data_IF_496469392245
#
_entry.id   IF_496469392245
#
_cell.length_a   1.000
_cell.length_b   1.000
_cell.length_c   1.000
_cell.angle_alpha   90.00
_cell.angle_beta   90.00
_cell.angle_gamma   90.00
#
_symmetry.space_group_name_H-M   'P 1'
#
loop_
_entity.id
_entity.type
_entity.pdbx_description
1 polymer ?
#
# COMPACT_ATOMS: atom_id res chain seq x y z
N UNK A 1 -70.56 20.54 64.42
CA UNK A 1 -69.95 21.23 64.95
C UNK A 1 -69.23 20.40 66.15
N UNK A 2 -67.69 20.23 65.01
CA UNK A 2 -66.15 19.44 65.90
C UNK A 2 -64.92 19.50 64.99
N UNK A 3 -64.41 20.00 65.09
CA UNK A 3 -63.15 19.73 65.38
C UNK A 3 -62.52 19.10 64.20
N UNK A 4 -61.04 19.14 63.58
CA UNK A 4 -59.83 19.92 63.72
C UNK A 4 -58.88 19.83 62.99
N UNK A 5 -57.87 20.52 62.89
CA UNK A 5 -56.51 20.42 62.09
C UNK A 5 -55.52 19.32 62.72
N UNK A 6 -55.02 18.91 61.62
CA UNK A 6 -53.01 18.48 61.54
C UNK A 6 -53.22 16.92 60.87
N UNK A 7 -52.68 16.77 59.80
CA UNK A 7 -51.30 15.35 59.35
C UNK A 7 -51.36 15.47 58.61
N UNK A 8 -50.18 15.82 57.65
CA UNK A 8 -48.88 15.54 57.58
C UNK A 8 -48.47 14.36 56.77
N UNK A 9 -48.03 14.85 55.31
CA UNK A 9 -47.63 13.60 54.37
C UNK A 9 -48.26 12.84 53.32
N UNK A 10 -48.27 12.90 51.94
CA UNK A 10 -47.77 11.87 51.56
C UNK A 10 -47.70 12.59 49.98
N UNK A 11 -46.39 12.18 49.34
CA UNK A 11 -46.10 11.93 47.81
C UNK A 11 -46.39 13.26 46.65
N UNK A 12 -45.03 13.84 46.86
CA UNK A 12 -43.95 13.24 46.19
C UNK A 12 -44.29 12.83 44.85
N UNK A 13 -45.48 13.44 44.12
CA UNK A 13 -45.81 12.53 42.42
C UNK A 13 -46.09 13.72 41.31
N UNK A 14 -45.34 14.98 41.75
CA UNK A 14 -44.94 15.80 40.07
C UNK A 14 -43.76 16.26 39.89
N UNK A 15 -42.83 15.02 39.65
CA UNK A 15 -41.52 15.13 39.49
C UNK A 15 -40.83 14.17 38.92
N UNK A 16 -41.34 13.26 37.52
CA UNK A 16 -41.33 12.39 37.17
C UNK A 16 -41.65 12.32 36.05
N UNK A 17 -41.80 13.17 35.07
CA UNK A 17 -41.93 13.29 33.70
C UNK A 17 -40.74 13.94 33.04
N UNK A 18 -39.67 14.51 32.85
CA UNK A 18 -38.59 14.68 32.75
C UNK A 18 -37.94 13.45 31.18
N UNK A 19 -38.58 13.21 30.25
CA UNK A 19 -38.06 13.17 29.25
C UNK A 19 -36.76 11.77 29.61
N UNK A 20 -37.23 10.36 29.32
CA UNK A 20 -36.56 9.19 29.03
C UNK A 20 -36.32 9.51 27.58
N UNK A 21 -35.43 10.59 26.93
CA UNK A 21 -35.29 10.32 25.23
C UNK A 21 -34.56 9.11 25.41
N UNK A 22 -34.75 8.11 24.91
CA UNK A 22 -33.76 7.30 24.61
C UNK A 22 -33.00 7.69 22.98
N UNK A 23 -31.74 8.67 23.50
CA UNK A 23 -31.25 8.88 22.31
C UNK A 23 -30.52 7.62 21.76
N UNK A 24 -31.44 7.13 20.47
CA UNK A 24 -30.59 6.23 19.39
C UNK A 24 -30.28 6.83 18.25
N UNK A 25 -28.34 7.19 18.71
CA UNK A 25 -27.78 7.45 17.90
C UNK A 25 -27.09 6.37 16.73
N UNK A 26 -28.17 6.31 15.78
CA UNK A 26 -27.91 5.39 14.56
C UNK A 26 -26.84 6.16 14.15
N UNK A 27 -25.57 5.20 13.74
CA UNK A 27 -24.27 5.25 13.14
C UNK A 27 -25.23 5.70 11.55
N UNK A 28 -25.44 7.20 11.16
CA UNK A 28 -25.41 6.97 9.79
C UNK A 28 -23.70 7.33 8.87
N UNK A 29 -24.07 6.63 7.65
CA UNK A 29 -22.95 7.28 6.95
C UNK A 29 -23.62 8.92 6.30
N UNK A 30 -22.06 9.44 6.47
CA UNK A 30 -22.04 11.14 6.20
C UNK A 30 -22.35 11.12 4.65
N UNK A 31 -23.83 12.06 4.94
CA UNK A 31 -23.78 12.23 3.13
C UNK A 31 -22.46 13.26 2.61
N UNK A 32 -22.41 13.79 1.33
CA UNK A 32 -21.32 14.22 0.21
C UNK A 32 -21.26 15.69 0.96
N UNK A 33 -22.12 16.57 1.09
CA UNK A 33 -22.11 17.91 1.94
C UNK A 33 -21.36 17.46 2.86
N UNK A 34 -21.66 16.69 3.90
CA UNK A 34 -21.18 16.72 5.31
C UNK A 34 -19.61 16.28 5.40
N UNK A 35 -19.82 14.99 4.24
CA UNK A 35 -18.09 14.90 3.91
C UNK A 35 -16.85 16.08 2.92
N UNK A 36 -17.62 17.05 2.67
CA UNK A 36 -17.16 17.93 2.46
C UNK A 36 -17.10 19.53 3.45
N UNK A 37 -17.67 19.23 4.20
CA UNK A 37 -17.68 20.19 5.28
C UNK A 37 -16.67 19.74 6.64
N UNK A 38 -16.14 18.50 6.54
CA UNK A 38 -15.41 17.36 7.14
C UNK A 38 -14.09 18.43 7.07
N UNK A 39 -13.32 18.92 7.87
CA UNK A 39 -12.14 19.66 7.84
C UNK A 39 -11.30 18.60 8.75
N UNK A 40 -10.32 18.03 8.46
CA UNK A 40 -9.39 17.42 9.05
C UNK A 40 -7.89 18.56 9.27
N UNK A 41 -7.31 17.83 9.96
CA UNK A 41 -6.20 18.68 10.43
C UNK A 41 -5.14 17.65 10.12
N UNK A 42 -4.55 17.56 9.05
CA UNK A 42 -3.02 16.38 8.98
C UNK A 42 -1.64 17.22 9.16
N UNK A 43 -0.80 16.26 9.88
CA UNK A 43 0.45 16.84 9.71
C UNK A 43 1.37 16.55 8.35
N UNK A 44 1.81 16.98 7.95
CA UNK A 44 3.12 16.83 6.97
C UNK A 44 4.32 16.88 7.06
N UNK A 45 5.03 16.10 7.23
CA UNK A 45 6.92 16.07 7.39
C UNK A 45 7.27 16.12 6.15
N UNK A 46 8.51 17.40 6.09
CA UNK A 46 9.28 17.53 4.73
C UNK A 46 10.36 16.85 5.44
N UNK A 47 10.82 16.11 4.41
CA UNK A 47 12.60 15.81 4.84
C UNK A 47 13.19 15.68 3.58
N UNK A 48 14.47 16.66 3.64
CA UNK A 48 14.87 16.64 2.37
C UNK A 48 16.59 15.97 2.46
N UNK A 49 17.56 15.28 1.17
CA UNK A 49 18.38 14.46 1.00
C UNK A 49 19.29 14.78 -0.44
N UNK A 50 20.25 14.82 -0.08
CA UNK A 50 21.22 14.37 -1.33
C UNK A 50 21.82 13.63 -1.66
N UNK A 51 22.11 12.49 -2.80
CA UNK A 51 22.38 11.66 -3.25
C UNK A 51 22.82 11.08 -4.33
N UNK A 52 24.10 11.04 -4.53
CA UNK A 52 24.86 10.96 -6.18
C UNK A 52 24.12 12.20 -7.09
N UNK A 53 24.31 13.25 -6.72
CA UNK A 53 24.26 14.48 -7.49
C UNK A 53 22.67 14.87 -7.34
N UNK A 54 21.73 13.75 -7.40
CA UNK A 54 20.60 14.11 -7.05
C UNK A 54 20.08 14.55 -5.64
N UNK A 55 18.84 15.68 -5.61
CA UNK A 55 18.08 15.67 -4.17
C UNK A 55 17.03 15.94 -4.83
N UNK A 56 16.70 15.37 -2.89
CA UNK A 56 15.17 14.01 -2.97
C UNK A 56 14.55 15.47 -1.70
N UNK A 57 13.38 15.59 -2.06
CA UNK A 57 11.83 16.50 -0.77
C UNK A 57 10.79 15.28 -0.83
N UNK A 58 10.85 14.56 0.24
CA UNK A 58 10.35 13.35 0.94
C UNK A 58 8.84 14.78 1.47
N UNK A 59 7.62 14.45 1.07
CA UNK A 59 6.25 14.99 1.79
C UNK A 59 5.21 13.36 2.39
N UNK A 60 5.61 13.43 3.78
CA UNK A 60 5.16 12.34 4.50
C UNK A 60 3.70 12.80 4.95
N UNK A 61 2.45 11.64 5.16
CA UNK A 61 0.98 12.30 5.56
C UNK A 61 1.07 12.10 6.74
N UNK A 62 1.85 11.09 7.51
CA UNK A 62 1.34 10.95 9.07
C UNK A 62 0.62 10.24 8.77
N UNK A 63 0.08 9.20 8.42
CA UNK A 63 -1.79 8.65 8.08
C UNK A 63 -1.28 7.09 8.54
N UNK A 64 -2.59 6.44 9.17
CA UNK A 64 -2.45 5.01 8.94
C UNK A 64 -3.75 4.51 8.08
N UNK A 65 -3.81 3.72 7.29
CA UNK A 65 -4.53 3.22 6.78
C UNK A 65 -5.04 1.87 6.56
N UNK A 66 -6.51 1.46 6.76
CA UNK A 66 -6.50 0.06 6.78
C UNK A 66 -7.38 -0.21 4.93
N UNK A 67 -6.99 -0.78 4.35
CA UNK A 67 -7.93 -1.34 2.81
C UNK A 67 -8.36 -2.17 2.14
N UNK A 68 -9.05 -2.32 1.67
CA UNK A 68 -9.53 -3.34 1.28
C UNK A 68 -10.18 -2.84 -0.30
N UNK A 69 -9.57 -3.20 -1.04
CA UNK A 69 -9.44 -2.55 -2.46
C UNK A 69 -9.11 -3.75 -3.63
N UNK A 70 -9.99 -3.54 -4.74
CA UNK A 70 -9.81 -4.31 -5.98
C UNK A 70 -9.22 -3.12 -7.28
N UNK A 71 -8.11 -3.66 -7.64
CA UNK A 71 -7.08 -2.70 -8.65
C UNK A 71 -7.86 -4.15 -9.78
N UNK A 72 -7.83 -3.69 -11.05
CA UNK A 72 -8.16 -4.16 -12.27
C UNK A 72 -7.06 -3.63 -13.85
N UNK A 73 -6.36 -4.55 -14.43
CA UNK A 73 -5.56 -3.64 -15.14
C UNK A 73 -5.19 -2.19 -14.75
N UNK A 74 -4.07 -2.56 -13.76
CA UNK A 74 -3.40 -1.68 -13.31
C UNK A 74 -2.13 -1.20 -14.54
N UNK A 75 -1.79 -1.01 -15.50
CA UNK A 75 -0.91 -0.84 -16.99
C UNK A 75 -0.37 0.83 -16.69
N UNK A 76 1.07 0.56 -16.18
CA UNK A 76 1.55 2.25 -16.26
C UNK A 76 3.33 2.24 -17.08
N UNK A 77 3.41 3.13 -17.48
CA UNK A 77 4.91 3.35 -18.11
C UNK A 77 4.88 2.43 -19.61
N UNK A 78 4.36 2.31 -20.63
CA UNK A 78 3.75 1.88 -21.97
C UNK A 78 4.66 3.42 -23.18
N UNK A 79 5.95 2.32 -23.35
CA UNK A 79 6.30 3.66 -24.42
C UNK A 79 7.50 2.58 -25.42
N UNK A 80 8.02 2.86 -26.44
CA UNK A 80 8.73 1.68 -27.40
C UNK A 80 10.05 1.34 -26.22
N UNK A 81 10.22 0.25 -25.91
CA UNK A 81 11.26 -0.14 -25.30
C UNK A 81 11.85 -1.41 -25.88
N UNK A 82 13.34 -1.45 -26.58
CA UNK A 82 13.48 -2.07 -28.01
C UNK A 82 13.70 -3.70 -27.53
N UNK A 83 14.32 -3.46 -26.31
CA UNK A 83 14.69 -5.02 -25.59
C UNK A 83 13.84 -5.95 -25.38
N UNK A 84 12.32 -5.09 -25.34
CA UNK A 84 11.32 -6.51 -24.67
C UNK A 84 9.88 -5.29 -24.91
N UNK A 85 10.13 -5.02 -26.56
CA UNK A 85 8.54 -3.99 -26.89
C UNK A 85 7.49 -4.78 -26.78
N UNK A 86 7.52 -6.23 -27.14
CA UNK A 86 6.32 -7.55 -27.20
C UNK A 86 5.75 -7.23 -25.69
N UNK A 87 6.38 -7.09 -24.29
CA UNK A 87 6.00 -7.30 -23.20
C UNK A 87 4.60 -6.19 -22.86
N UNK A 88 5.04 -5.21 -23.20
CA UNK A 88 3.76 -4.05 -23.29
C UNK A 88 4.08 -2.46 -22.23
N UNK A 89 3.87 -2.86 -21.28
CA UNK A 89 4.02 -1.22 -19.89
C UNK A 89 5.05 -1.97 -19.06
N UNK A 90 5.97 -0.66 -18.41
CA UNK A 90 6.79 -0.98 -17.19
C UNK A 90 6.19 -2.25 -16.41
N UNK A 91 5.11 -1.26 -16.30
CA UNK A 91 3.78 -2.46 -14.27
C UNK A 91 2.61 -2.67 -15.70
N UNK A 92 2.67 -4.38 -16.17
CA UNK A 92 1.03 -4.73 -16.18
C UNK A 92 0.39 -5.70 -15.20
N UNK A 93 -0.22 -5.15 -14.71
CA UNK A 93 -1.12 -5.80 -13.51
C UNK A 93 -2.40 -6.19 -13.55
N UNK A 94 -2.67 -7.29 -14.00
CA UNK A 94 -4.13 -7.76 -14.41
C UNK A 94 -4.85 -7.06 -12.89
N UNK A 95 -4.49 -7.97 -12.34
CA UNK A 95 -5.29 -7.82 -10.61
C UNK A 95 -4.11 -7.76 -9.86
N UNK A 96 -4.69 -6.84 -8.83
CA UNK A 96 -4.27 -6.51 -7.39
C UNK A 96 -5.10 -6.20 -6.20
N UNK A 97 -5.07 -6.89 -5.57
CA UNK A 97 -5.92 -7.14 -4.45
C UNK A 97 -5.74 -6.91 -2.79
N UNK A 98 -5.93 -5.62 -2.62
CA UNK A 98 -5.58 -5.78 -1.15
C UNK A 98 -6.83 -5.99 -0.32
N UNK A 99 -6.11 -7.33 0.83
CA UNK A 99 -7.00 -8.09 1.26
C UNK A 99 -7.42 -9.29 0.68
N UNK A 100 -7.65 -10.29 1.66
CA UNK A 100 -8.69 -11.40 0.94
C UNK A 100 -9.90 -11.92 2.07
N UNK A 101 -10.40 -12.49 1.34
CA UNK A 101 -11.73 -12.80 2.43
C UNK A 101 -12.22 -14.31 2.52
N UNK A 102 -11.18 -15.55 1.66
CA UNK A 102 -11.07 -17.14 1.85
C UNK A 102 -10.37 -17.05 2.47
N UNK A 103 -10.04 -16.48 3.73
CA UNK A 103 -9.13 -16.26 5.09
C UNK A 103 -10.17 -15.52 6.54
N UNK A 104 -9.01 -15.32 7.48
CA UNK A 104 -9.45 -15.24 8.68
C UNK A 104 -9.77 -13.45 8.86
N UNK A 105 -10.84 -13.07 9.33
CA UNK A 105 -11.50 -11.21 9.56
C UNK A 105 -9.75 -10.34 9.16
N UNK A 106 -8.97 -10.78 10.10
CA UNK A 106 -7.56 -10.18 9.85
C UNK A 106 -7.03 -9.72 8.33
N UNK A 107 -7.46 -10.51 7.40
CA UNK A 107 -6.92 -11.12 6.20
C UNK A 107 -7.32 -10.22 5.38
N UNK A 108 -8.56 -9.79 5.65
CA UNK A 108 -9.47 -9.07 4.72
C UNK A 108 -9.18 -7.40 4.91
N UNK A 109 -8.26 -7.26 5.35
CA UNK A 109 -7.36 -5.63 5.39
C UNK A 109 -5.72 -5.49 4.78
N UNK A 110 -5.50 -4.55 4.85
CA UNK A 110 -4.23 -4.11 4.09
C UNK A 110 -4.15 -3.36 4.99
N UNK A 111 -2.70 -3.05 6.04
CA UNK A 111 -2.28 -2.10 6.80
C UNK A 111 -1.39 -1.28 5.93
N UNK A 112 -1.55 -0.02 5.93
CA UNK A 112 -0.30 1.04 5.35
C UNK A 112 -0.09 1.98 6.08
N UNK A 113 1.13 2.15 6.69
CA UNK A 113 1.53 3.01 7.44
C UNK A 113 2.30 4.11 7.04
N UNK A 114 2.41 5.92 7.00
CA UNK A 114 3.26 6.83 6.69
C UNK A 114 3.32 6.93 4.98
N UNK A 115 1.71 6.95 4.63
CA UNK A 115 2.42 7.33 3.07
C UNK A 115 2.91 8.36 2.78
N UNK A 116 3.77 7.87 1.21
CA UNK A 116 4.64 9.46 1.03
C UNK A 116 4.27 9.40 -0.51
N UNK A 117 4.87 10.73 -0.73
CA UNK A 117 5.44 11.02 -2.21
C UNK A 117 6.82 11.82 -2.21
N UNK A 118 7.74 11.31 -3.00
CA UNK A 118 8.59 11.63 -2.65
C UNK A 118 9.18 12.40 -4.10
N UNK A 119 9.95 13.68 -4.31
CA UNK A 119 10.02 14.48 -5.43
C UNK A 119 11.80 13.96 -5.95
N UNK A 120 12.44 14.02 -7.15
CA UNK A 120 13.80 14.04 -7.83
C UNK A 120 13.86 15.44 -8.28
N UNK A 121 15.22 15.95 -8.04
CA UNK A 121 15.55 16.60 -8.86
C UNK A 121 17.44 17.09 -8.76
N UNK A 122 17.44 17.92 -9.99
CA UNK A 122 18.97 18.21 -9.85
C UNK A 122 19.68 19.49 -10.74
N UNK A 123 20.49 20.07 -10.21
CA UNK A 123 21.26 21.45 -11.03
C UNK A 123 20.94 20.83 -12.51
N UNK A 124 20.49 21.32 -13.68
CA UNK A 124 20.77 21.66 -14.98
C UNK A 124 21.94 22.32 -15.22
N UNK A 125 21.84 21.27 -16.44
CA UNK A 125 23.30 22.12 -17.27
C UNK A 125 24.15 23.10 -16.99
N UNK A 126 22.80 24.71 -17.05
CA UNK A 126 22.57 25.36 -16.87
C UNK A 126 23.80 26.03 -15.74
N UNK A 127 23.68 25.26 -14.67
CA UNK A 127 23.39 25.22 -12.83
C UNK A 127 22.93 26.21 -11.97
N UNK A 128 21.90 27.14 -13.03
CA UNK A 128 21.18 28.13 -12.50
C UNK A 128 19.78 27.15 -12.16
N UNK A 129 19.47 26.40 -12.53
CA UNK A 129 18.09 25.73 -12.59
C UNK A 129 17.64 24.60 -12.45
N UNK A 130 16.80 24.02 -11.69
CA UNK A 130 16.72 22.58 -11.57
C UNK A 130 15.83 21.76 -12.52
N UNK A 131 16.16 21.17 -12.59
CA UNK A 131 15.55 19.46 -13.57
C UNK A 131 14.75 18.83 -12.77
N UNK A 132 13.37 18.66 -12.99
CA UNK A 132 12.90 17.86 -12.24
C UNK A 132 13.05 16.33 -13.07
N UNK A 133 13.70 15.32 -12.01
CA UNK A 133 14.21 14.17 -12.84
C UNK A 133 12.81 13.30 -12.64
N UNK A 134 11.96 13.20 -11.51
CA UNK A 134 10.58 12.81 -11.55
C UNK A 134 10.14 12.46 -9.79
N UNK A 135 9.32 11.26 -9.39
CA UNK A 135 8.75 11.22 -8.55
C UNK A 135 8.70 9.65 -7.59
N UNK A 136 8.64 9.41 -6.74
CA UNK A 136 7.92 8.06 -6.14
C UNK A 136 7.02 8.58 -5.18
N UNK A 137 6.03 7.40 -4.82
CA UNK A 137 5.00 7.17 -3.90
C UNK A 137 5.41 6.32 -3.50
N UNK A 138 4.95 5.90 -2.23
CA UNK A 138 5.32 5.08 -1.16
C UNK A 138 5.00 5.15 0.63
N UNK A 139 5.41 3.78 0.66
CA UNK A 139 4.59 3.58 1.78
C UNK A 139 6.27 3.24 3.07
N UNK A 140 6.08 3.77 4.26
CA UNK A 140 7.01 3.41 5.31
C UNK A 140 6.91 1.83 5.89
N UNK A 141 5.63 1.92 6.08
CA UNK A 141 5.64 0.02 6.28
C UNK A 141 3.80 -0.31 5.78
N UNK A 142 3.83 -1.36 5.65
CA UNK A 142 2.65 -2.31 4.63
C UNK A 142 2.40 -3.68 5.18
N UNK A 143 1.32 -3.75 6.10
CA UNK A 143 1.40 -5.38 5.90
C UNK A 143 0.12 -6.03 5.28
N UNK A 144 -0.39 -7.40 5.51
CA UNK A 144 -1.19 -8.21 5.45
C UNK A 144 -0.89 -8.78 4.25
N UNK A 145 -2.29 -9.43 3.74
CA UNK A 145 -2.50 -10.45 2.63
C UNK A 145 -3.07 -9.51 1.02
N UNK A 146 -2.17 -9.60 -0.08
CA UNK A 146 -1.73 -8.62 -1.29
C UNK A 146 -2.50 -9.85 -2.61
N UNK A 147 -3.26 -10.11 -3.24
CA UNK A 147 -3.66 -10.91 -4.18
C UNK A 147 -3.14 -10.07 -5.47
N UNK A 148 -2.38 -10.68 -6.19
CA UNK A 148 -2.05 -10.21 -7.29
C UNK A 148 -1.66 -11.01 -9.10
N UNK A 149 -1.67 -10.77 -9.68
CA UNK A 149 -1.12 -11.51 -11.40
C UNK A 149 -0.62 -10.42 -11.94
N UNK A 150 0.91 -10.63 -12.29
CA UNK A 150 1.31 -9.87 -12.79
C UNK A 150 2.06 -10.31 -14.17
N UNK A 151 1.54 -9.74 -15.12
CA UNK A 151 1.90 -9.24 -16.09
C UNK A 151 3.79 -9.72 -16.57
N UNK A 152 3.91 -8.23 -16.21
CA UNK A 152 5.44 -7.34 -16.43
C UNK A 152 5.15 -6.95 -15.24
N UNK A 153 6.78 -7.04 -15.10
CA UNK A 153 7.28 -5.75 -13.69
C UNK A 153 8.97 -5.12 -14.28
N UNK A 154 8.35 -3.80 -14.22
CA UNK A 154 9.84 -3.01 -14.15
C UNK A 154 10.01 -2.50 -12.77
N UNK A 155 11.13 -3.39 -12.29
CA UNK A 155 11.13 -3.01 -10.58
C UNK A 155 11.97 -3.82 -10.16
N UNK A 156 12.60 -3.45 -9.01
CA UNK A 156 13.14 -4.57 -8.13
C UNK A 156 12.18 -4.90 -6.79
N UNK A 157 11.89 -6.79 -7.09
CA UNK A 157 11.07 -7.64 -6.80
C UNK A 157 11.94 -8.74 -5.99
N UNK A 158 11.28 -9.05 -4.55
CA UNK A 158 11.90 -10.22 -4.52
C UNK A 158 10.59 -11.10 -3.49
N UNK A 159 10.33 -11.96 -4.03
CA UNK A 159 9.49 -13.03 -3.08
C UNK A 159 10.00 -14.05 -2.66
N UNK A 160 9.84 -14.80 -1.15
CA UNK A 160 9.99 -16.10 -0.69
C UNK A 160 9.00 -17.26 -0.97
N UNK A 161 9.04 -18.35 -1.78
CA UNK A 161 7.90 -19.22 -1.29
C UNK A 161 7.99 -20.68 -1.17
N UNK A 162 7.32 -21.51 -0.67
CA UNK A 162 7.61 -22.51 -0.72
C UNK A 162 6.97 -23.30 -1.39
N UNK A 163 7.68 -24.36 -2.22
CA UNK A 163 7.04 -25.14 -3.39
C UNK A 163 6.77 -26.66 -2.27
N UNK A 164 5.68 -27.52 -3.11
CA UNK A 164 4.85 -28.49 -3.23
C UNK A 164 6.07 -29.50 -2.33
N UNK A 165 7.48 -29.51 -2.45
CA UNK A 165 8.29 -30.56 -1.76
C UNK A 165 8.74 -29.64 -0.04
N UNK A 166 8.09 -28.99 -0.23
CA UNK A 166 8.99 -28.22 0.95
C UNK A 166 9.96 -27.31 0.95
N UNK A 167 10.61 -27.15 -0.26
CA UNK A 167 11.81 -26.71 -0.53
C UNK A 167 11.77 -24.96 -0.56
N UNK A 168 12.45 -24.49 0.05
CA UNK A 168 12.34 -22.67 -0.91
C UNK A 168 12.72 -22.45 -1.72
N UNK A 169 11.70 -21.54 -2.87
CA UNK A 169 11.69 -21.47 -3.65
C UNK A 169 11.97 -19.28 -3.97
N UNK A 170 12.67 -19.00 -4.96
CA UNK A 170 12.55 -17.34 -5.03
C UNK A 170 11.84 -16.94 -6.15
N UNK A 171 11.28 -16.12 -6.32
CA UNK A 171 11.43 -14.98 -7.30
C UNK A 171 12.37 -13.49 -7.30
N UNK A 172 12.56 -13.09 -8.12
CA UNK A 172 14.22 -12.53 -7.71
C UNK A 172 14.50 -11.88 -8.96
N UNK A 173 13.72 -10.63 -9.49
CA UNK A 173 13.92 -9.83 -10.59
C UNK A 173 15.84 -9.30 -10.77
N UNK A 174 16.70 -9.65 -9.76
CA UNK A 174 17.93 -9.41 -9.84
C UNK A 174 18.81 -10.59 -10.73
N UNK A 175 17.83 -11.67 -10.63
CA UNK A 175 18.30 -12.68 -11.40
C UNK A 175 17.85 -12.42 -13.07
N UNK A 176 17.18 -11.57 -13.56
CA UNK A 176 17.02 -10.94 -14.87
C UNK A 176 18.63 -10.13 -15.48
N UNK A 177 18.70 -10.70 -16.47
CA UNK A 177 20.18 -10.61 -17.04
C UNK A 177 20.11 -8.76 -17.61
N UNK A 178 18.43 -8.52 -17.98
CA UNK A 178 18.23 -7.27 -18.51
C UNK A 178 18.00 -6.46 -16.95
N UNK A 179 18.09 -6.36 -15.72
CA UNK A 179 18.22 -6.10 -14.20
C UNK A 179 16.71 -5.41 -13.86
N UNK A 180 15.50 -6.03 -14.26
CA UNK A 180 14.38 -6.54 -14.00
C UNK A 180 13.66 -5.63 -14.93
N UNK A 181 14.04 -4.72 -15.89
CA UNK A 181 13.04 -3.53 -16.59
C UNK A 181 11.89 -4.79 -17.15
N UNK A 182 10.95 -4.45 -17.39
CA UNK A 182 9.55 -4.89 -18.45
C UNK A 182 10.10 -6.66 -17.82
N UNK A 183 10.52 -6.91 -16.85
CA UNK A 183 10.38 -8.82 -16.42
C UNK A 183 9.10 -9.49 -16.65
N UNK A 184 9.03 -10.32 -17.23
CA UNK A 184 8.00 -11.08 -17.53
C UNK A 184 7.84 -11.65 -15.91
N UNK A 185 9.19 -12.08 -15.23
CA UNK A 185 8.83 -13.36 -14.32
C UNK A 185 9.30 -14.89 -14.30
N UNK A 186 10.24 -14.88 -15.87
CA UNK A 186 10.63 -15.85 -16.39
C UNK A 186 12.14 -15.75 -15.38
N UNK A 187 11.97 -17.36 -15.39
CA UNK A 187 13.52 -17.70 -14.66
C UNK A 187 13.79 -19.59 -15.12
N UNK A 188 14.98 -19.54 -15.01
CA UNK A 188 15.72 -21.14 -15.03
C UNK A 188 15.41 -22.05 -13.66
N UNK A 189 14.64 -23.18 -13.47
CA UNK A 189 14.50 -23.47 -12.03
C UNK A 189 15.80 -23.94 -11.74
N UNK A 190 15.54 -24.23 -10.16
CA UNK A 190 14.84 -23.88 -9.31
C UNK A 190 14.19 -22.19 -9.19
N UNK A 191 13.29 -22.06 -9.14
CA UNK A 191 12.74 -20.77 -8.72
C UNK A 191 11.37 -20.37 -9.09
N UNK A 192 10.86 -19.59 -8.10
CA UNK A 192 9.54 -18.94 -8.22
C UNK A 192 9.43 -17.93 -9.70
N UNK A 193 8.02 -18.60 -10.39
CA UNK A 193 8.21 -17.23 -12.00
C UNK A 193 6.75 -16.75 -11.13
N UNK A 194 6.50 -15.21 -12.08
CA UNK A 194 5.30 -14.18 -11.34
C UNK A 194 3.93 -15.23 -11.81
N UNK A 195 4.52 -16.01 -12.78
CA UNK A 195 3.16 -16.70 -12.93
C UNK A 195 2.16 -18.00 -12.21
N UNK A 196 3.56 -18.06 -11.40
CA UNK A 196 3.44 -18.61 -9.69
C UNK A 196 2.92 -18.07 -8.14
N UNK A 197 3.03 -16.80 -8.48
CA UNK A 197 2.96 -15.96 -7.66
C UNK A 197 1.55 -15.63 -7.68
N UNK A 198 0.48 -16.33 -7.17
CA UNK A 198 -0.71 -15.54 -6.94
C UNK A 198 -1.35 -14.79 -6.05
N UNK A 199 -0.38 -14.17 -5.02
CA UNK A 199 -0.36 -13.34 -4.06
C UNK A 199 0.90 -13.08 -3.21
N UNK A 200 0.84 -12.27 -2.19
CA UNK A 200 2.28 -12.12 -0.91
C UNK A 200 1.31 -11.64 0.26
N UNK A 201 2.24 -12.26 1.11
CA UNK A 201 2.01 -11.88 2.47
C UNK A 201 2.91 -10.48 2.57
N UNK A 202 2.55 -9.35 2.87
CA UNK A 202 3.46 -8.31 3.59
C UNK A 202 3.87 -8.19 4.88
N UNK A 203 5.35 -8.46 5.28
CA UNK A 203 5.37 -8.45 6.48
C UNK A 203 5.72 -9.97 7.08
N UNK A 204 5.89 -9.66 8.46
CA UNK A 204 6.47 -11.37 8.81
C UNK A 204 6.27 -11.10 10.41
N UNK A 205 6.81 -12.09 11.51
CA UNK A 205 6.22 -11.97 12.86
C UNK A 205 7.21 -11.02 13.31
N UNK A 206 8.58 -10.36 12.25
CA UNK A 206 9.18 -8.96 13.22
C UNK A 206 9.09 -7.81 12.58
N UNK A 207 7.66 -7.85 12.04
CA UNK A 207 6.90 -6.66 11.70
C UNK A 207 6.40 -6.25 10.23
N UNK A 208 6.22 -5.14 9.63
CA UNK A 208 5.73 -5.12 8.52
C UNK A 208 7.08 -5.10 7.51
N UNK A 209 6.57 -5.25 6.48
CA UNK A 209 7.30 -4.64 5.36
C UNK A 209 7.92 -3.61 4.89
N UNK A 210 8.61 -2.97 4.82
CA UNK A 210 9.08 -1.77 4.72
C UNK A 210 9.68 -0.60 2.72
N UNK A 211 9.87 -0.01 2.69
CA UNK A 211 10.25 0.07 1.56
C UNK A 211 10.04 -0.32 0.60
N UNK A 212 8.54 -0.30 0.11
CA UNK A 212 7.57 -0.39 -0.94
C UNK A 212 7.50 1.40 -1.36
N UNK A 213 7.99 0.92 -2.97
CA UNK A 213 7.95 2.74 -3.82
C UNK A 213 7.35 2.13 -5.36
N UNK A 214 6.70 3.46 -5.63
CA UNK A 214 6.61 2.95 -6.90
C UNK A 214 7.24 4.62 -7.44
N UNK A 215 7.70 4.50 -8.52
CA UNK A 215 8.34 5.59 -9.12
C UNK A 215 8.09 5.95 -10.27
N UNK A 216 8.11 7.38 -11.34
CA UNK A 216 8.23 7.45 -12.79
C UNK A 216 9.44 8.59 -12.74
N UNK A 217 10.43 8.60 -13.78
CA UNK A 217 11.27 8.81 -13.91
C UNK A 217 11.70 9.04 -15.33
N UNK A 218 12.81 10.59 -15.35
CA UNK A 218 13.23 10.60 -16.76
C UNK A 218 14.66 9.79 -16.77
N UNK A 219 15.36 9.21 -16.10
CA UNK A 219 16.39 8.85 -15.62
C UNK A 219 16.90 8.28 -15.10
N UNK A 220 17.67 6.79 -14.72
CA UNK A 220 18.17 6.06 -13.51
C UNK A 220 18.47 6.96 -12.29
N UNK A 221 17.63 6.70 -11.13
CA UNK A 221 18.20 7.18 -9.95
C UNK A 221 18.46 6.21 -8.72
N UNK A 222 19.22 6.50 -8.15
CA UNK A 222 19.60 5.51 -7.08
C UNK A 222 18.99 6.09 -5.77
N UNK A 223 17.84 5.76 -5.01
CA UNK A 223 16.92 6.43 -4.09
C UNK A 223 17.71 6.00 -2.76
N UNK A 224 17.94 6.56 -1.80
CA UNK A 224 18.52 6.53 -0.47
C UNK A 224 17.51 5.32 0.40
N UNK A 225 18.63 4.25 0.55
CA UNK A 225 18.13 2.95 1.35
C UNK A 225 17.70 3.15 2.97
N UNK A 226 16.31 2.77 2.90
CA UNK A 226 15.78 3.00 4.02
C UNK A 226 16.43 2.28 5.07
N UNK A 227 16.76 2.74 6.32
CA UNK A 227 17.63 1.95 7.71
C UNK A 227 17.14 0.86 7.57
N UNK A 228 17.74 -0.63 7.67
CA UNK A 228 18.05 -1.55 8.36
C UNK A 228 16.65 -2.84 7.17
N UNK A 229 16.37 -1.89 6.14
CA UNK A 229 15.93 -2.13 4.64
C UNK A 229 16.77 -2.85 3.69
N UNK A 230 16.76 -3.95 2.58
CA UNK A 230 17.56 -4.28 1.76
C UNK A 230 17.69 -3.54 1.28
N UNK A 231 19.50 -3.64 0.44
CA UNK A 231 20.09 -2.09 -0.57
C UNK A 231 19.03 -2.18 -1.47
N UNK A 232 18.50 -0.73 -2.26
CA UNK A 232 17.32 -0.46 -3.37
C UNK A 232 18.41 -0.55 -4.22
N UNK A 233 18.11 -1.15 -5.03
CA UNK A 233 18.91 -1.16 -6.80
C UNK A 233 18.57 -0.01 -7.13
N UNK A 234 19.37 0.56 -8.29
CA UNK A 234 18.95 1.48 -8.74
C UNK A 234 17.46 1.90 -9.96
N UNK A 235 16.81 2.66 -9.72
CA UNK A 235 15.63 2.76 -9.98
C UNK A 235 15.99 3.29 -11.60
N UNK A 236 15.54 2.53 -12.55
CA UNK A 236 15.89 3.12 -14.26
C UNK A 236 14.58 3.95 -15.23
N UNK A 237 15.00 4.68 -15.99
CA UNK A 237 14.12 5.80 -16.30
C UNK A 237 12.51 4.96 -16.76
N UNK A 238 11.30 5.36 -17.03
CA UNK A 238 10.12 4.73 -17.12
C UNK A 238 9.48 5.06 -15.25
N UNK A 239 8.47 3.68 -15.27
CA UNK A 239 8.19 2.99 -13.97
C UNK A 239 8.70 2.14 -13.61
N UNK A 240 9.16 2.36 -12.38
CA UNK A 240 10.07 1.47 -11.52
C UNK A 240 9.16 0.77 -10.11
N UNK A 241 9.40 -0.13 -9.83
CA UNK A 241 8.35 -0.81 -8.49
C UNK A 241 9.74 -0.91 -7.69
N UNK A 242 9.79 -1.10 -6.57
CA UNK A 242 10.51 -1.44 -5.44
C UNK A 242 9.92 -2.04 -4.20
N UNK A 243 10.00 -3.16 -4.45
CA UNK A 243 9.35 -4.48 -3.01
C UNK A 243 9.89 -5.56 -3.00
N UNK A 244 11.10 -5.62 -1.60
CA UNK A 244 11.94 -6.80 -1.49
C UNK A 244 11.96 -7.03 0.13
N UNK A 245 11.70 -6.03 0.80
CA UNK A 245 11.39 -6.53 2.32
C UNK A 245 9.90 -7.29 2.33
N UNK A 246 10.54 -8.68 3.36
CA UNK A 246 9.38 -9.18 4.01
C UNK A 246 8.09 -10.03 3.12
N UNK A 247 8.60 -10.07 1.80
CA UNK A 247 7.61 -11.03 0.70
C UNK A 247 7.87 -12.13 1.37
N UNK A 248 6.39 -12.92 1.20
CA UNK A 248 6.43 -14.12 1.23
C UNK A 248 4.83 -14.26 0.15
N UNK A 249 5.30 -15.82 -0.56
CA UNK A 249 4.35 -16.32 -1.46
C UNK A 249 3.17 -16.91 -0.81
N UNK A 250 1.49 -16.20 -1.05
CA UNK A 250 0.47 -16.65 -0.28
C UNK A 250 0.56 -18.27 -0.95
N UNK A 251 1.17 -18.69 -2.28
CA UNK A 251 0.81 -19.45 -2.65
C UNK A 251 1.89 -19.80 -3.90
N UNK A 252 2.49 -21.00 -4.14
CA UNK A 252 3.23 -20.95 -5.63
C UNK A 252 3.01 -21.77 -6.67
N UNK A 253 1.08 -21.22 -6.86
CA UNK A 253 -0.10 -22.15 -7.85
C UNK A 253 -0.52 -21.35 -9.18
N UNK A 254 0.02 -19.73 -8.06
CA UNK A 254 -1.00 -18.86 -9.06
C UNK A 254 -2.07 -18.36 -9.30
N UNK A 255 -2.66 -18.97 -8.08
CA UNK A 255 -4.08 -18.49 -6.98
C UNK A 255 -4.21 -17.70 -7.11
N UNK A 256 -5.17 -16.56 -7.43
CA UNK A 256 -4.99 -15.26 -6.73
C UNK A 256 -6.41 -15.61 -5.55
N UNK A 257 -5.78 -15.24 -4.42
CA UNK A 257 -6.84 -15.19 -3.27
C UNK A 257 -8.53 -14.55 -3.85
N UNK A 258 -9.70 -14.81 -3.31
CA UNK A 258 -10.50 -13.83 -3.24
C UNK A 258 -10.42 -12.75 -2.79
N UNK A 259 -11.35 -11.38 -3.03
CA UNK A 259 -10.90 -10.22 -2.20
C UNK A 259 -12.81 -9.70 -2.37
N UNK A 260 -13.88 -10.74 -1.80
CA UNK A 260 -15.35 -10.10 -2.10
C UNK A 260 -15.38 -9.01 -0.37
N UNK A 261 -16.51 -8.34 -0.97
CA UNK A 261 -17.23 -7.35 -0.07
C UNK A 261 -17.59 -8.04 1.31
N UNK A 262 -17.37 -7.33 2.62
CA UNK A 262 -18.46 -8.22 3.82
C UNK A 262 -19.29 -8.15 2.99
N UNK A 263 -20.34 -9.88 3.45
CA UNK A 263 -21.61 -10.35 3.36
C UNK A 263 -22.36 -9.26 3.58
N UNK A 264 -23.67 -8.46 3.48
CA UNK A 264 -24.21 -7.66 4.54
C UNK A 264 -25.19 -8.44 4.97
#
# INVERSE_FOLDING_TARGET
>A
MKMTLHSLWLCAGLALACCTLTASAQMQPLSEAELSSMHGQGIVAMTNTSLNGFDFSKVSLDADIALSANLRNVRLGEYTYAARNGTGADLDISLLQFGRSDGSEAQRLVHIANPYFEFVYRNAADGASREAIGMRFGFEAISGDIGMKINTLSGSMAVTGIAANGSTVQLDSRSDALGGKRWDGSCTAPCLTLAQVGGVTAGDASGPSRDFWVSLLKTTVQFPTTNGAPATDAAQAGVWLNWRDKLQALNTSGLVPANLPKGR
#
